data_IF_550186371352
#
_entry.id   IF_550186371352
#
_cell.length_a   1.000
_cell.length_b   1.000
_cell.length_c   1.000
_cell.angle_alpha   90.00
_cell.angle_beta   90.00
_cell.angle_gamma   90.00
#
_symmetry.space_group_name_H-M   'P 1'
#
loop_
_entity.id
_entity.type
_entity.pdbx_description
1 polymer ?
#
# COMPACT_ATOMS: atom_id res chain seq x y z
N UNK A 1 -10.00 66.09 19.43
CA UNK A 1 -10.69 65.40 18.63
C UNK A 1 -10.54 66.15 17.64
N UNK A 2 -9.38 65.72 17.20
CA UNK A 2 -8.41 66.01 16.19
C UNK A 2 -8.79 66.19 14.53
N UNK A 3 -8.36 66.77 13.83
CA UNK A 3 -8.12 67.77 12.36
C UNK A 3 -8.49 66.59 11.47
N UNK A 4 -9.59 66.38 10.34
CA UNK A 4 -9.31 67.24 8.80
C UNK A 4 -8.76 66.32 8.27
N UNK A 5 -8.55 65.92 6.74
CA UNK A 5 -8.89 66.47 5.66
C UNK A 5 -7.51 65.18 5.03
N UNK A 6 -7.94 64.07 4.19
CA UNK A 6 -7.65 63.89 2.74
C UNK A 6 -8.95 62.65 2.15
N UNK A 7 -9.32 62.80 0.57
CA UNK A 7 -8.76 63.46 -0.03
C UNK A 7 -7.72 62.94 -0.76
N UNK A 8 -7.68 61.86 -1.29
CA UNK A 8 -7.28 61.20 -2.66
C UNK A 8 -8.23 60.61 -3.33
N UNK A 9 -8.56 60.77 -4.79
CA UNK A 9 -8.75 60.04 -5.83
C UNK A 9 -7.70 58.67 -6.53
N UNK A 10 -7.58 57.81 -6.56
CA UNK A 10 -6.84 57.10 -7.40
C UNK A 10 -7.50 56.16 -8.14
N UNK A 11 -8.61 56.51 -8.94
CA UNK A 11 -8.56 55.27 -10.36
C UNK A 11 -7.13 55.64 -10.90
N UNK A 12 -6.54 54.06 -10.69
CA UNK A 12 -5.88 53.54 -12.00
C UNK A 12 -4.84 51.98 -11.18
N UNK A 13 -4.77 51.24 -12.82
CA UNK A 13 -4.00 50.22 -12.99
C UNK A 13 -4.64 48.52 -11.81
N UNK A 14 -5.70 48.41 -12.43
CA UNK A 14 -5.44 46.63 -12.25
C UNK A 14 -4.49 46.17 -13.68
N UNK A 15 -3.24 45.85 -12.89
CA UNK A 15 -2.60 45.41 -13.83
C UNK A 15 -1.44 44.28 -13.13
N UNK A 16 -1.89 43.24 -12.76
CA UNK A 16 -0.84 41.76 -12.70
C UNK A 16 -1.61 40.57 -13.55
N UNK A 17 -0.90 40.58 -15.15
CA UNK A 17 -0.63 39.50 -15.64
C UNK A 17 0.84 38.77 -14.97
N UNK A 18 0.14 37.54 -14.24
CA UNK A 18 1.46 37.11 -13.55
C UNK A 18 1.21 35.54 -14.78
N UNK A 19 1.41 35.44 -16.13
CA UNK A 19 1.18 34.18 -16.57
C UNK A 19 2.69 33.49 -16.49
N UNK A 20 2.30 32.47 -15.35
CA UNK A 20 3.40 31.34 -15.19
C UNK A 20 3.52 30.12 -16.32
N UNK A 21 4.35 31.05 -17.24
CA UNK A 21 5.29 29.80 -18.04
C UNK A 21 6.33 29.21 -17.55
N UNK A 22 6.07 27.95 -17.41
CA UNK A 22 7.20 26.80 -16.60
C UNK A 22 7.31 25.71 -17.73
N UNK A 23 8.40 26.14 -18.57
CA UNK A 23 8.84 25.26 -19.45
C UNK A 23 9.00 23.92 -19.42
N UNK A 24 8.58 23.21 -20.10
CA UNK A 24 8.71 21.68 -20.56
C UNK A 24 9.90 21.74 -21.18
N UNK A 25 11.16 21.59 -20.34
CA UNK A 25 12.67 21.04 -21.10
C UNK A 25 12.26 19.69 -21.54
N UNK A 26 12.30 19.53 -22.46
CA UNK A 26 12.77 18.48 -23.41
C UNK A 26 13.46 17.36 -22.74
N UNK A 27 13.27 16.72 -22.49
CA UNK A 27 14.75 15.22 -21.51
C UNK A 27 14.47 14.62 -23.16
N UNK A 28 15.95 14.33 -23.60
CA UNK A 28 16.44 13.55 -24.59
C UNK A 28 15.67 11.97 -24.41
N UNK A 29 15.67 11.66 -25.72
CA UNK A 29 15.39 9.90 -25.60
C UNK A 29 16.62 9.36 -25.97
N UNK A 30 17.56 9.73 -24.82
CA UNK A 30 18.74 8.48 -24.53
C UNK A 30 18.16 6.67 -23.96
N UNK A 31 18.14 5.98 -25.51
CA UNK A 31 18.48 4.54 -24.93
C UNK A 31 17.62 3.79 -23.77
N UNK A 32 16.66 3.31 -24.55
CA UNK A 32 15.89 2.20 -24.10
C UNK A 32 17.04 1.03 -24.20
N UNK A 33 17.74 1.13 -23.64
CA UNK A 33 18.94 -0.07 -23.41
C UNK A 33 18.40 -1.20 -22.15
N UNK A 34 17.11 -1.89 -23.29
CA UNK A 34 16.53 -3.35 -22.39
C UNK A 34 17.32 -4.39 -22.64
N UNK A 35 18.66 -4.56 -21.48
CA UNK A 35 19.01 -5.16 -21.18
C UNK A 35 18.80 -5.44 -19.52
N UNK A 36 17.87 -5.89 -19.11
CA UNK A 36 17.43 -6.37 -17.94
C UNK A 36 17.27 -7.99 -18.04
N UNK A 37 18.04 -8.49 -18.34
CA UNK A 37 18.24 -9.92 -18.95
C UNK A 37 18.11 -10.50 -17.36
N UNK A 38 17.17 -10.76 -15.93
CA UNK A 38 17.37 -11.41 -15.47
C UNK A 38 17.22 -12.44 -15.57
N UNK A 39 18.79 -13.21 -16.07
CA UNK A 39 19.07 -14.36 -15.88
C UNK A 39 18.70 -15.37 -14.61
N UNK A 40 17.24 -15.55 -14.59
CA UNK A 40 17.13 -16.23 -13.56
C UNK A 40 17.98 -17.46 -13.48
N UNK A 41 18.83 -17.54 -13.24
CA UNK A 41 19.92 -18.34 -13.14
C UNK A 41 18.68 -19.46 -11.62
N UNK A 42 18.18 -20.05 -11.85
CA UNK A 42 17.60 -20.92 -11.01
C UNK A 42 18.62 -21.52 -9.52
N UNK A 43 18.52 -20.96 -8.98
CA UNK A 43 19.79 -21.15 -7.99
C UNK A 43 18.84 -21.58 -7.00
N UNK A 44 19.26 -23.00 -6.79
CA UNK A 44 18.05 -23.45 -5.34
C UNK A 44 18.74 -22.74 -3.71
N UNK A 45 18.52 -21.73 -4.35
CA UNK A 45 18.04 -20.75 -2.67
C UNK A 45 17.40 -21.14 -1.94
N UNK A 46 16.78 -21.47 -0.73
CA UNK A 46 15.65 -21.45 -0.11
C UNK A 46 15.68 -19.80 0.42
N UNK A 47 15.00 -18.77 -0.26
CA UNK A 47 15.26 -17.52 0.19
C UNK A 47 14.26 -17.36 1.48
N UNK A 48 15.46 -17.35 2.03
CA UNK A 48 14.11 -17.05 3.47
C UNK A 48 13.23 -15.48 3.62
N UNK A 49 11.70 -16.15 3.63
CA UNK A 49 10.93 -15.25 2.79
C UNK A 49 10.87 -13.97 3.88
N UNK A 50 11.08 -12.30 2.70
CA UNK A 50 10.74 -11.47 3.14
C UNK A 50 9.55 -11.23 4.17
N UNK A 51 9.24 -9.72 4.67
CA UNK A 51 8.26 -10.13 5.79
C UNK A 51 6.80 -9.16 4.49
N UNK A 52 7.12 -9.00 3.20
CA UNK A 52 6.28 -8.65 2.37
C UNK A 52 5.86 -10.09 2.19
N UNK A 53 7.04 -10.35 0.98
CA UNK A 53 6.35 -12.25 0.45
C UNK A 53 5.67 -13.10 1.67
N UNK A 54 6.25 -13.23 2.99
CA UNK A 54 5.90 -14.13 4.03
C UNK A 54 3.74 -13.71 4.16
N UNK A 55 3.54 -11.66 4.06
CA UNK A 55 2.48 -11.39 3.95
C UNK A 55 1.66 -11.25 2.92
N UNK A 56 2.06 -11.91 1.50
CA UNK A 56 1.34 -12.14 0.54
C UNK A 56 1.29 -13.76 0.17
N UNK A 57 1.94 -14.55 0.81
CA UNK A 57 1.80 -15.99 0.82
C UNK A 57 0.48 -15.81 1.91
N UNK A 58 0.55 -15.44 3.26
CA UNK A 58 -0.82 -15.44 4.12
C UNK A 58 -1.94 -15.28 3.35
N UNK A 59 -1.37 -14.00 2.41
CA UNK A 59 -3.05 -13.00 1.76
C UNK A 59 -3.69 -14.64 0.71
N UNK A 60 -2.83 -15.17 -0.03
CA UNK A 60 -2.92 -15.98 -0.66
C UNK A 60 -3.70 -17.20 0.02
N UNK A 61 -2.86 -17.92 1.04
CA UNK A 61 -3.34 -19.27 1.71
C UNK A 61 -4.77 -18.71 2.12
N UNK A 62 -4.72 -17.58 2.77
CA UNK A 62 -6.41 -17.20 3.58
C UNK A 62 -7.34 -17.36 2.13
N UNK A 63 -7.18 -16.90 1.32
CA UNK A 63 -7.96 -16.27 0.23
C UNK A 63 -8.53 -17.84 -0.09
N UNK A 64 -7.68 -19.09 -0.26
CA UNK A 64 -7.99 -19.76 -1.01
C UNK A 64 -8.65 -20.79 0.01
N UNK A 65 -8.32 -20.30 1.26
CA UNK A 65 -8.85 -21.35 2.33
C UNK A 65 -10.32 -21.71 2.63
N UNK A 66 -11.10 -22.71 2.89
CA UNK A 66 -12.51 -22.69 3.01
C UNK A 66 -13.03 -23.18 4.83
N UNK A 67 -11.74 -22.66 5.58
CA UNK A 67 -11.43 -23.13 6.86
C UNK A 67 -10.61 -22.01 7.44
N UNK A 68 -10.45 -21.72 9.02
CA UNK A 68 -9.76 -20.85 9.60
C UNK A 68 -8.20 -21.67 9.13
N UNK A 69 -7.14 -21.21 9.05
CA UNK A 69 -6.27 -21.36 9.25
C UNK A 69 -5.12 -21.20 10.49
N UNK A 70 -5.23 -21.98 11.16
CA UNK A 70 -3.92 -21.64 12.25
C UNK A 70 -2.72 -21.52 11.74
N UNK A 71 -2.01 -20.92 12.82
CA UNK A 71 -0.63 -20.64 12.82
C UNK A 71 0.38 -21.50 12.63
N UNK A 72 -0.30 -22.88 13.02
CA UNK A 72 0.71 -24.21 13.08
C UNK A 72 0.16 -24.61 11.68
N UNK A 73 -0.84 -24.45 10.97
CA UNK A 73 -0.67 -25.16 9.64
C UNK A 73 0.29 -24.07 8.90
N UNK A 74 0.16 -22.74 8.79
CA UNK A 74 1.02 -21.83 8.35
C UNK A 74 2.28 -22.06 8.09
N UNK A 75 2.84 -22.41 9.75
CA UNK A 75 4.40 -22.62 9.95
C UNK A 75 4.37 -24.18 9.06
N UNK A 76 3.59 -24.89 9.04
CA UNK A 76 3.91 -26.34 8.41
C UNK A 76 4.09 -26.12 6.92
N UNK A 77 3.45 -25.06 6.37
CA UNK A 77 3.69 -24.82 4.88
C UNK A 77 5.14 -23.98 5.16
N UNK A 78 5.40 -22.90 5.22
CA UNK A 78 6.04 -22.25 5.40
C UNK A 78 7.00 -22.78 6.48
N UNK A 79 7.91 -23.86 6.21
CA UNK A 79 9.04 -24.47 6.53
C UNK A 79 10.37 -23.07 6.69
N UNK A 80 10.94 -23.49 7.72
CA UNK A 80 11.90 -22.57 7.90
C UNK A 80 11.81 -21.10 8.48
N UNK A 81 10.07 -20.93 8.31
CA UNK A 81 10.06 -19.49 9.22
C UNK A 81 9.27 -19.51 10.76
N UNK A 82 10.16 -18.68 11.65
CA UNK A 82 9.88 -18.42 12.94
C UNK A 82 8.39 -18.75 13.09
N UNK A 83 7.78 -18.84 14.04
CA UNK A 83 6.14 -18.41 14.25
C UNK A 83 6.62 -17.38 15.04
N UNK A 84 7.36 -16.34 15.63
CA UNK A 84 7.53 -15.23 16.05
C UNK A 84 7.13 -14.40 14.74
N UNK A 85 7.94 -14.46 13.80
CA UNK A 85 7.66 -13.75 12.34
C UNK A 85 6.20 -13.74 11.75
N UNK A 86 5.97 -15.38 11.88
CA UNK A 86 4.62 -15.58 11.24
C UNK A 86 3.44 -15.28 12.19
N UNK A 87 3.54 -15.12 12.98
CA UNK A 87 2.95 -14.07 14.33
C UNK A 87 2.80 -12.42 13.94
N UNK A 88 4.01 -12.10 13.83
CA UNK A 88 4.22 -10.47 13.67
C UNK A 88 3.52 -10.24 12.09
N UNK A 89 4.01 -11.10 11.04
CA UNK A 89 3.57 -10.78 9.76
C UNK A 89 2.07 -10.60 9.38
N UNK A 90 1.34 -11.78 10.35
CA UNK A 90 -0.04 -11.90 10.50
C UNK A 90 -0.69 -10.79 11.14
N UNK A 91 -0.14 -10.30 12.26
CA UNK A 91 -0.73 -9.20 12.70
C UNK A 91 -0.76 -7.48 12.02
N UNK A 92 0.77 -7.40 11.25
CA UNK A 92 1.02 -6.66 10.36
C UNK A 92 -0.47 -6.59 9.47
N UNK A 93 -0.50 -7.96 8.56
CA UNK A 93 -1.22 -8.02 7.74
C UNK A 93 -2.56 -7.56 8.03
N UNK A 94 -3.35 -7.80 9.37
CA UNK A 94 -4.10 -7.88 9.66
C UNK A 94 -4.91 -6.15 10.00
N UNK A 95 -3.89 -5.47 10.57
CA UNK A 95 -3.37 -4.03 10.36
C UNK A 95 -3.78 -3.15 8.97
N UNK A 96 -3.22 -3.57 8.15
CA UNK A 96 -3.03 -3.15 6.56
C UNK A 96 -4.23 -3.27 6.33
N UNK A 97 -5.42 -4.63 6.61
CA UNK A 97 -6.40 -4.97 6.09
C UNK A 97 -7.36 -4.12 6.87
N UNK A 98 -7.35 -3.60 7.85
CA UNK A 98 -8.05 -3.12 8.65
C UNK A 98 -8.11 -1.58 7.99
N UNK A 99 -7.01 -1.00 7.98
CA UNK A 99 -6.43 0.52 7.93
C UNK A 99 -6.57 0.97 6.31
N UNK A 100 -6.95 0.13 5.38
CA UNK A 100 -6.54 0.33 3.91
C UNK A 100 -7.99 0.90 3.09
N UNK A 101 -9.03 0.32 4.41
CA UNK A 101 -10.69 0.85 3.49
C UNK A 101 -10.82 -0.11 2.41
N UNK A 102 -10.02 -1.48 2.57
CA UNK A 102 -10.71 -2.30 1.79
C UNK A 102 -12.05 -3.15 2.18
N UNK A 103 -12.60 -3.96 1.07
CA UNK A 103 -13.85 -4.39 1.74
C UNK A 103 -13.57 -5.99 2.22
N UNK A 104 -12.90 -6.40 2.12
CA UNK A 104 -11.92 -7.47 2.89
C UNK A 104 -11.48 -7.40 4.45
N UNK A 105 -11.48 -8.13 5.02
CA UNK A 105 -10.52 -8.53 6.57
C UNK A 105 -10.22 -9.52 7.01
N UNK A 106 -9.71 -9.46 7.46
CA UNK A 106 -8.80 -10.92 8.12
C UNK A 106 -9.08 -11.17 9.57
N UNK A 107 -10.09 -12.12 9.96
CA UNK A 107 -10.18 -12.38 11.61
C UNK A 107 -10.08 -13.85 11.77
N UNK A 108 -9.24 -13.62 13.29
CA UNK A 108 -9.21 -14.93 14.31
C UNK A 108 -10.47 -15.38 14.49
N UNK A 109 -10.68 -16.74 14.57
CA UNK A 109 -12.01 -17.75 14.68
C UNK A 109 -11.59 -18.99 15.12
N UNK A 110 -11.56 -19.48 16.15
CA UNK A 110 -11.73 -20.95 16.72
C UNK A 110 -9.78 -21.04 16.91
N UNK A 111 -9.05 -20.00 16.54
CA UNK A 111 -7.71 -20.17 17.51
C UNK A 111 -6.75 -20.40 15.34
N UNK A 112 -7.27 -20.12 14.84
CA UNK A 112 -7.14 -19.50 13.30
C UNK A 112 -7.57 -18.29 12.89
N UNK A 113 -6.95 -18.13 11.53
CA UNK A 113 -7.22 -16.64 10.61
C UNK A 113 -8.07 -16.93 9.44
N UNK A 114 -9.08 -16.43 9.07
CA UNK A 114 -9.94 -16.26 7.79
C UNK A 114 -10.24 -15.30 7.38
N UNK A 115 -9.96 -15.06 6.02
CA UNK A 115 -10.31 -13.71 5.61
C UNK A 115 -11.83 -13.74 4.97
N UNK A 116 -12.67 -12.85 5.26
CA UNK A 116 -14.04 -13.00 5.49
C UNK A 116 -14.25 -11.11 5.18
N UNK A 117 -15.74 -10.80 4.43
CA UNK A 117 -16.13 -10.16 3.76
C UNK A 117 -16.17 -8.64 4.94
N UNK A 118 -16.04 -7.37 4.74
CA UNK A 118 -16.69 -6.57 5.75
C UNK A 118 -17.89 -6.47 5.52
N UNK A 119 -18.64 -6.57 6.86
CA UNK A 119 -19.88 -5.55 7.69
C UNK A 119 -20.93 -4.98 6.45
N UNK A 120 -19.78 -3.77 6.14
CA UNK A 120 -20.45 -2.81 5.16
C UNK A 120 -20.27 -3.08 4.13
N UNK A 121 -20.05 -4.00 4.05
CA UNK A 121 -20.32 -4.36 2.22
C UNK A 121 -21.57 -5.63 2.12
N UNK A 122 -22.23 -5.35 3.17
CA UNK A 122 -23.35 -6.75 2.89
C UNK A 122 -24.32 -6.52 1.92
N UNK A 123 -24.52 -4.90 1.41
CA UNK A 123 -25.63 -4.79 0.26
C UNK A 123 -24.88 -5.64 -1.06
N UNK A 124 -23.55 -6.06 -0.76
CA UNK A 124 -23.46 -6.49 -2.47
C UNK A 124 -22.98 -7.93 -2.46
N UNK A 125 -23.32 -8.51 -1.34
CA UNK A 125 -23.52 -10.27 -1.26
C UNK A 125 -24.25 -10.88 -0.92
#
# INVERSE_FOLDING_TARGET
MDALTNGHQVSDMLDAEVTEELTISEVSDEGRDAEGVTDSEIVDQDPALDVGELKAAFEAMLFVSHEPLSLEKLALVLEGVPKSSLKSAMQDLQAEYETSGRGLQILEVAGGYVMVTRPDQSRYI
#
